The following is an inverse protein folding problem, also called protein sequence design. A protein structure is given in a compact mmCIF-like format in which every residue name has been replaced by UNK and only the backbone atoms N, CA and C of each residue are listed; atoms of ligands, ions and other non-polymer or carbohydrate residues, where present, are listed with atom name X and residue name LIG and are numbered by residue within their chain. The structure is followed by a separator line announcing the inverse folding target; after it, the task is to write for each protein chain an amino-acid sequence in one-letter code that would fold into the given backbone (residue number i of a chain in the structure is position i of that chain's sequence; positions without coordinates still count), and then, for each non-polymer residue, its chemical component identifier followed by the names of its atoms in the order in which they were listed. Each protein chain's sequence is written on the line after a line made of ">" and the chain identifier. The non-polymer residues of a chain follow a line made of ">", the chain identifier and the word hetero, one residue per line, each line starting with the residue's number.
data_IF_240513973279
#
_entry.id   IF_240513973279
#
_cell.length_a   1.000
_cell.length_b   1.000
_cell.length_c   1.000
_cell.angle_alpha   90.00
_cell.angle_beta   90.00
_cell.angle_gamma   90.00
#
_symmetry.space_group_name_H-M   'P 1'
#
loop_
_entity.id
_entity.type
_entity.pdbx_description
1 polymer ?
#
# COMPACT_ATOMS: atom_id res chain seq x y z
N UNK A 1 -22.65 33.56 10.31
CA UNK A 1 -22.30 32.11 10.61
C UNK A 1 -21.75 31.15 9.87
N UNK A 2 -20.28 31.32 9.31
CA UNK A 2 -19.75 30.22 8.40
C UNK A 2 -18.54 30.36 8.87
N UNK A 3 -18.27 29.17 9.95
CA UNK A 3 -17.34 28.37 10.42
C UNK A 3 -17.75 27.04 11.01
N UNK A 4 -16.85 25.78 11.29
CA UNK A 4 -16.79 24.54 11.48
C UNK A 4 -17.29 23.38 10.68
N UNK A 5 -17.29 24.00 9.58
CA UNK A 5 -16.95 22.53 8.78
C UNK A 5 -16.23 21.93 7.96
N UNK A 6 -15.30 22.61 8.37
CA UNK A 6 -13.62 22.37 7.50
C UNK A 6 -12.85 21.79 7.93
N UNK A 7 -12.97 21.51 8.95
CA UNK A 7 -11.52 21.13 10.20
C UNK A 7 -11.97 19.54 10.21
N UNK A 8 -13.15 18.98 9.73
CA UNK A 8 -13.85 17.71 9.83
C UNK A 8 -13.53 16.44 8.75
N UNK A 9 -12.86 17.37 7.79
CA UNK A 9 -12.93 16.92 6.23
C UNK A 9 -10.97 16.32 6.03
N UNK A 10 -10.80 16.17 6.73
CA UNK A 10 -9.11 16.11 6.81
C UNK A 10 -9.20 14.99 6.96
N UNK A 11 -8.23 13.99 5.54
CA UNK A 11 -8.18 12.80 5.75
C UNK A 11 -9.72 12.14 5.56
N UNK A 12 -10.64 12.44 5.27
CA UNK A 12 -11.62 11.82 4.42
C UNK A 12 -11.37 11.29 3.07
N UNK A 13 -10.61 12.33 2.53
CA UNK A 13 -10.72 11.66 0.76
C UNK A 13 -9.48 10.77 0.88
N UNK A 14 -8.55 10.76 1.77
CA UNK A 14 -7.31 9.56 1.46
C UNK A 14 -8.18 8.13 2.31
N UNK A 15 -9.05 8.58 3.31
CA UNK A 15 -9.45 6.94 3.64
C UNK A 15 -10.46 6.43 2.68
N UNK A 16 -11.01 7.14 1.59
CA UNK A 16 -11.86 6.52 0.85
C UNK A 16 -10.98 5.92 -0.21
N UNK A 17 -9.78 6.64 -0.55
CA UNK A 17 -8.77 5.79 -1.33
C UNK A 17 -8.42 4.38 -0.81
N UNK A 18 -8.10 4.63 0.89
CA UNK A 18 -7.40 3.19 1.37
C UNK A 18 -9.07 2.31 1.32
N UNK A 19 -9.56 2.70 1.41
CA UNK A 19 -11.59 2.06 0.84
C UNK A 19 -11.35 1.29 -0.30
N UNK A 20 -10.84 2.25 -1.13
CA UNK A 20 -11.20 1.29 -2.24
C UNK A 20 -9.86 0.55 -3.29
N UNK A 21 -8.33 0.54 -2.16
CA UNK A 21 -7.46 -0.55 -2.15
C UNK A 21 -7.77 -1.25 -1.62
N UNK A 22 -8.26 -1.21 -0.58
CA UNK A 22 -8.42 -2.71 0.66
C UNK A 22 -9.58 -3.33 -0.12
N UNK A 23 -10.66 -2.43 -1.21
CA UNK A 23 -12.03 -3.80 -1.79
C UNK A 23 -10.87 -4.36 -2.87
N UNK A 24 -10.26 -3.22 -3.75
CA UNK A 24 -9.50 -4.36 -5.14
C UNK A 24 -8.50 -5.60 -4.62
N UNK A 25 -7.77 -5.36 -3.54
CA UNK A 25 -7.22 -6.24 -2.75
C UNK A 25 -8.31 -7.36 -2.71
N UNK A 26 -9.07 -7.66 -1.82
CA UNK A 26 -10.56 -8.44 -1.39
C UNK A 26 -11.03 -9.20 -3.29
N UNK A 27 -10.84 -8.45 -3.71
CA UNK A 27 -11.09 -8.78 -5.16
C UNK A 27 -10.13 -9.55 -5.66
N UNK A 28 -8.93 -9.31 -5.51
CA UNK A 28 -8.26 -10.25 -5.97
C UNK A 28 -7.70 -11.70 -5.32
N UNK A 29 -8.00 -11.50 -3.97
CA UNK A 29 -7.88 -12.59 -2.66
C UNK A 29 -9.41 -13.54 -3.16
N UNK A 30 -10.51 -13.30 -3.75
CA UNK A 30 -11.82 -13.85 -4.07
C UNK A 30 -11.12 -14.35 -5.00
N UNK A 31 -10.85 -13.97 -6.27
CA UNK A 31 -10.37 -14.07 -7.68
C UNK A 31 -9.85 -15.46 -7.35
N UNK A 32 -8.53 -15.28 -6.66
CA UNK A 32 -7.37 -16.72 -6.00
C UNK A 32 -8.53 -17.45 -5.64
N UNK A 33 -9.27 -17.47 -4.60
CA UNK A 33 -10.18 -18.26 -4.29
C UNK A 33 -11.22 -19.27 -4.94
N UNK A 34 -11.66 -18.42 -6.18
CA UNK A 34 -12.40 -18.83 -6.55
C UNK A 34 -11.39 -20.19 -7.97
N UNK A 35 -10.33 -19.61 -8.13
CA UNK A 35 -9.41 -20.15 -9.17
C UNK A 35 -8.82 -21.88 -8.22
N UNK A 36 -8.48 -21.63 -6.91
CA UNK A 36 -8.27 -22.84 -5.81
C UNK A 36 -9.13 -23.82 -6.06
N UNK A 37 -10.54 -23.38 -6.35
CA UNK A 37 -12.16 -24.21 -6.08
C UNK A 37 -12.22 -24.45 -7.60
N UNK A 38 -11.59 -24.36 -8.25
CA UNK A 38 -12.20 -23.98 -9.56
C UNK A 38 -12.16 -25.69 -10.48
N UNK A 39 -13.32 -26.30 -11.07
CA UNK A 39 -13.06 -27.90 -10.90
C UNK A 39 -13.97 -28.63 -10.22
N UNK A 40 -14.23 -28.37 -9.04
CA UNK A 40 -15.07 -28.51 -8.01
C UNK A 40 -15.96 -28.35 -8.46
N UNK A 41 -17.42 -28.82 -8.84
CA UNK A 41 -18.78 -29.06 -9.38
C UNK A 41 -19.66 -29.01 -8.10
N UNK A 42 -20.64 -28.18 -7.42
CA UNK A 42 -21.68 -28.15 -6.56
C UNK A 42 -22.43 -29.13 -6.89
N UNK A 43 -22.25 -29.55 -8.18
CA UNK A 43 -23.64 -30.34 -8.71
C UNK A 43 -22.77 -31.91 -8.73
N UNK A 44 -21.84 -31.93 -7.95
CA UNK A 44 -21.21 -33.63 -8.11
C UNK A 44 -22.15 -34.82 -8.02
N UNK A 45 -22.81 -36.00 -9.00
CA UNK A 45 -23.26 -36.78 -8.96
C UNK A 45 -22.71 -37.91 -7.99
N UNK A 46 -23.52 -39.13 -7.96
CA UNK A 46 -23.26 -40.09 -6.40
C UNK A 46 -22.07 -40.66 -7.03
N UNK A 47 -21.63 -40.79 -8.61
CA UNK A 47 -20.30 -41.60 -9.25
C UNK A 47 -19.25 -40.81 -9.36
N UNK A 48 -18.91 -39.21 -8.81
CA UNK A 48 -18.28 -39.16 -9.45
C UNK A 48 -16.88 -38.80 -8.13
N UNK A 49 -15.57 -38.57 -8.29
CA UNK A 49 -14.52 -38.23 -7.49
C UNK A 49 -13.46 -37.74 -7.77
N UNK A 50 -13.37 -36.45 -7.01
CA UNK A 50 -12.29 -35.76 -6.95
C UNK A 50 -11.29 -35.79 -6.11
N UNK A 51 -10.01 -35.69 -6.44
CA UNK A 51 -8.83 -36.00 -5.09
C UNK A 51 -8.64 -34.10 -4.94
N UNK A 52 -8.66 -33.93 -4.06
CA UNK A 52 -8.05 -32.50 -3.68
C UNK A 52 -6.51 -32.16 -2.52
N UNK A 53 -5.77 -32.12 -2.96
CA UNK A 53 -4.59 -32.11 -2.43
C UNK A 53 -4.79 -31.30 -0.82
N UNK A 54 -3.89 -32.06 0.50
CA UNK A 54 -3.96 -31.19 1.64
C UNK A 54 -3.50 -30.21 1.48
N UNK A 55 -2.54 -29.62 0.15
CA UNK A 55 -1.90 -28.53 0.39
C UNK A 55 -2.78 -27.40 -0.07
N UNK A 56 -3.90 -27.50 -0.91
CA UNK A 56 -4.57 -26.83 -1.97
C UNK A 56 -6.02 -26.40 -0.83
N UNK A 57 -6.16 -27.37 0.45
CA UNK A 57 -7.17 -26.90 1.11
C UNK A 57 -6.59 -26.00 2.29
N UNK A 58 -5.29 -26.38 2.54
CA UNK A 58 -4.41 -25.36 3.37
C UNK A 58 -3.98 -24.15 2.67
N UNK A 59 -3.94 -23.63 1.36
CA UNK A 59 -3.87 -22.35 0.74
C UNK A 59 -5.29 -21.86 0.56
N UNK A 60 -6.32 -22.84 0.21
CA UNK A 60 -7.59 -22.12 0.40
C UNK A 60 -7.87 -21.40 1.58
N UNK A 61 -7.43 -21.94 2.92
CA UNK A 61 -7.83 -21.86 4.37
C UNK A 61 -7.00 -20.16 4.50
N UNK A 62 -5.70 -19.98 3.74
CA UNK A 62 -5.63 -19.34 4.48
C UNK A 62 -6.16 -18.05 3.54
N UNK A 63 -5.92 -18.15 2.09
CA UNK A 63 -6.76 -17.17 1.65
C UNK A 63 -8.18 -17.03 1.84
N UNK A 64 -8.83 -17.48 2.78
CA UNK A 64 -10.26 -16.99 3.02
C UNK A 64 -10.23 -16.31 4.68
N UNK A 65 -9.01 -16.59 5.42
CA UNK A 65 -8.76 -16.03 6.55
C UNK A 65 -8.64 -14.63 5.93
N UNK A 66 -7.71 -14.54 5.29
CA UNK A 66 -7.35 -12.82 4.30
C UNK A 66 -8.20 -12.26 4.12
N UNK A 67 -9.12 -13.09 3.05
CA UNK A 67 -9.93 -11.94 2.79
C UNK A 67 -11.60 -11.53 4.29
N UNK A 68 -11.51 -12.18 5.52
CA UNK A 68 -12.35 -12.01 6.03
C UNK A 68 -11.32 -10.87 7.00
N UNK A 69 -10.32 -10.66 6.97
CA UNK A 69 -9.32 -9.96 7.71
C UNK A 69 -9.45 -8.25 6.75
N UNK A 70 -9.46 -8.55 5.96
CA UNK A 70 -9.58 -7.33 4.73
C UNK A 70 -11.56 -6.73 4.59
N UNK A 71 -11.84 -7.68 4.81
CA UNK A 71 -13.34 -7.37 5.22
C UNK A 71 -14.07 -6.61 6.18
N UNK A 72 -13.28 -7.24 7.34
CA UNK A 72 -13.77 -6.54 8.47
C UNK A 72 -12.73 -4.75 8.71
N UNK A 73 -11.51 -4.73 8.34
CA UNK A 73 -10.75 -3.74 7.88
C UNK A 73 -11.92 -2.49 7.10
N UNK A 74 -12.38 -3.07 5.91
CA UNK A 74 -12.95 -2.22 5.37
C UNK A 74 -14.38 -1.96 6.54
N UNK A 75 -15.54 -2.99 6.63
CA UNK A 75 -16.13 -1.92 7.77
C UNK A 75 -15.37 -1.29 8.68
N UNK A 76 -14.21 -1.47 9.12
CA UNK A 76 -14.13 -0.18 10.03
C UNK A 76 -13.60 1.00 9.52
N UNK A 77 -13.25 1.08 8.38
CA UNK A 77 -13.55 2.34 7.32
C UNK A 77 -14.25 2.88 7.58
N UNK A 78 -15.18 2.24 6.99
CA UNK A 78 -16.24 2.74 6.53
C UNK A 78 -17.50 3.40 7.69
N UNK A 79 -17.17 2.68 8.65
CA UNK A 79 -18.42 3.07 10.19
C UNK A 79 -17.51 4.10 10.47
N UNK A 80 -15.84 4.94 9.99
CA UNK A 80 -15.47 5.66 10.47
C UNK A 80 -15.53 6.98 9.61
N UNK A 81 -15.88 6.52 8.61
CA UNK A 81 -16.39 7.33 7.72
C UNK A 81 -17.97 7.86 7.12
N UNK A 82 -18.19 7.43 7.87
CA UNK A 82 -19.77 7.51 8.08
C UNK A 82 -20.61 9.42 8.03
N UNK A 83 -20.15 10.37 7.44
CA UNK A 83 -20.62 11.41 8.00
C UNK A 83 -20.47 12.24 6.79
N UNK A 84 -21.34 12.75 6.00
CA UNK A 84 -21.41 13.83 4.88
C UNK A 84 -21.15 13.77 3.62
N UNK A 85 -22.00 14.13 2.74
CA UNK A 85 -21.08 14.46 1.32
C UNK A 85 -19.82 15.10 0.93
N UNK A 86 -18.56 14.34 0.67
CA UNK A 86 -17.39 14.80 0.59
C UNK A 86 -16.81 15.02 -1.24
N UNK A 87 -16.37 16.26 -1.46
CA UNK A 87 -16.12 16.04 -2.78
C UNK A 87 -14.14 15.57 -2.93
N UNK A 88 -13.78 14.32 -3.82
CA UNK A 88 -12.96 14.05 -3.88
C UNK A 88 -12.00 15.03 -4.73
N UNK A 89 -10.92 15.88 -4.65
CA UNK A 89 -9.96 16.29 -5.11
C UNK A 89 -9.02 16.00 -5.34
N UNK A 90 -7.93 15.51 -6.63
CA UNK A 90 -7.01 15.07 -6.61
C UNK A 90 -5.67 15.82 -5.75
N UNK A 91 -5.76 17.05 -5.72
CA UNK A 91 -4.70 17.98 -5.26
C UNK A 91 -4.93 17.76 -3.67
N UNK A 92 -5.85 17.44 -3.22
CA UNK A 92 -5.86 17.40 -1.63
C UNK A 92 -6.11 15.93 -1.05
N UNK A 93 -6.14 15.23 -2.39
CA UNK A 93 -5.54 13.54 -1.55
C UNK A 93 -4.66 13.57 -1.72
N UNK A 94 -3.20 14.76 -2.53
CA UNK A 94 -1.81 14.53 -2.87
C UNK A 94 -1.18 14.91 -1.46
N UNK A 95 -1.80 16.50 -0.85
CA UNK A 95 -1.37 17.04 -0.12
C UNK A 95 -1.61 16.40 1.42
N UNK A 96 -2.63 15.42 1.46
CA UNK A 96 -2.77 14.65 2.48
C UNK A 96 -2.13 13.49 2.81
N UNK A 97 -1.42 13.06 1.44
CA UNK A 97 -1.32 11.77 1.09
C UNK A 97 0.45 11.91 1.46
N UNK A 98 1.19 13.59 1.26
CA UNK A 98 2.42 14.00 1.17
C UNK A 98 2.64 13.81 2.39
N UNK A 99 1.91 14.74 3.54
CA UNK A 99 1.68 15.03 4.73
C UNK A 99 1.69 13.94 5.59
N UNK A 100 0.52 12.70 5.07
CA UNK A 100 0.89 11.63 6.06
C UNK A 100 2.25 10.76 5.89
N UNK A 101 2.45 10.71 4.57
CA UNK A 101 3.74 10.02 4.47
C UNK A 101 5.36 10.62 5.35
N UNK A 102 5.05 12.13 4.88
CA UNK A 102 6.27 12.57 5.15
C UNK A 102 5.97 12.76 7.24
N UNK A 103 5.19 12.55 7.64
CA UNK A 103 4.95 12.04 9.27
C UNK A 103 5.29 10.73 9.64
N UNK A 104 5.84 9.88 8.69
CA UNK A 104 5.94 8.51 9.31
C UNK A 104 4.69 7.79 8.96
N UNK A 105 4.26 6.59 8.55
CA UNK A 105 3.62 5.12 8.50
C UNK A 105 4.15 4.07 9.24
N UNK A 106 3.55 3.32 10.00
CA UNK A 106 4.24 2.39 10.84
C UNK A 106 3.89 1.19 9.78
N UNK A 107 2.40 1.34 8.88
CA UNK A 107 2.08 0.31 8.35
C UNK A 107 2.35 0.09 7.10
N UNK A 108 3.25 -0.73 6.32
CA UNK A 108 3.76 -0.39 4.94
C UNK A 108 2.69 -0.76 3.82
N UNK A 109 1.06 -1.49 4.44
CA UNK A 109 0.22 -1.36 3.37
C UNK A 109 -0.38 -0.25 2.98
N UNK A 110 -0.36 0.93 4.25
CA UNK A 110 -0.63 2.43 4.47
C UNK A 110 0.25 3.48 3.61
N UNK A 111 1.44 3.25 3.68
CA UNK A 111 2.49 3.73 3.17
C UNK A 111 2.61 3.47 1.69
N UNK A 112 2.19 1.83 0.92
CA UNK A 112 1.79 1.56 -0.03
C UNK A 112 1.09 2.48 -0.56
N UNK A 113 -0.41 3.01 0.03
CA UNK A 113 -1.80 3.30 -0.56
C UNK A 113 -0.91 4.79 -0.82
N UNK A 114 -0.64 5.61 -0.12
CA UNK A 114 -0.05 7.11 -0.03
C UNK A 114 0.92 6.89 -0.79
N UNK A 115 1.99 6.37 -1.30
CA UNK A 115 2.59 6.49 -2.27
C UNK A 115 1.64 6.40 -3.93
N UNK A 116 1.15 5.02 -3.90
CA UNK A 116 -0.15 5.61 -5.02
C UNK A 116 -0.43 6.84 -5.23
N UNK A 117 -1.02 7.49 -4.21
CA UNK A 117 -1.30 8.55 -4.35
C UNK A 117 -0.61 9.84 -4.88
N UNK A 118 1.16 9.82 -4.92
CA UNK A 118 1.77 10.54 -5.11
C UNK A 118 2.49 10.46 -6.57
N UNK A 119 3.05 11.45 -7.23
CA UNK A 119 4.06 11.33 -8.27
C UNK A 119 5.04 11.41 -7.52
N UNK A 120 6.23 10.58 -8.76
CA UNK A 120 7.72 10.74 -8.01
C UNK A 120 8.22 11.67 -7.50
N UNK A 121 7.85 12.82 -8.28
CA UNK A 121 8.22 14.26 -7.79
C UNK A 121 7.99 14.92 -6.75
N UNK A 122 6.81 14.45 -5.90
CA UNK A 122 6.06 14.84 -4.48
C UNK A 122 6.42 13.56 -3.41
N UNK A 123 6.43 12.44 -3.88
CA UNK A 123 6.14 11.59 -3.09
C UNK A 123 7.87 11.13 -2.70
N UNK A 124 9.16 10.96 -3.58
CA UNK A 124 10.43 10.64 -3.17
C UNK A 124 10.73 12.08 -2.07
N UNK A 125 10.56 13.02 -2.00
CA UNK A 125 10.77 14.10 -0.97
C UNK A 125 9.79 13.65 0.39
N UNK A 126 8.41 13.03 0.03
CA UNK A 126 7.72 12.67 1.49
C UNK A 126 8.39 11.44 2.09
N UNK A 127 8.78 10.67 1.34
CA UNK A 127 9.62 9.14 1.80
C UNK A 127 10.58 9.87 2.27
N UNK A 128 11.80 10.44 1.85
CA UNK A 128 13.18 11.18 2.41
C UNK A 128 12.47 11.21 3.50
N UNK A 129 11.91 12.30 3.80
CA UNK A 129 11.56 13.04 5.41
C UNK A 129 10.86 11.90 6.05
N UNK A 130 10.30 10.87 5.53
CA UNK A 130 9.98 9.51 6.77
C UNK A 130 11.16 9.03 6.80
N UNK A 131 11.99 8.40 6.28
CA UNK A 131 13.38 8.10 6.40
C UNK A 131 14.12 8.76 7.53
N UNK A 132 14.40 10.06 7.36
CA UNK A 132 15.13 10.90 8.35
C UNK A 132 15.05 11.05 9.83
N UNK A 133 13.20 11.62 9.87
CA UNK A 133 12.89 11.74 10.99
C UNK A 133 11.94 10.78 11.59
N UNK A 134 11.63 9.67 10.97
CA UNK A 134 11.08 8.41 11.92
C UNK A 134 11.87 6.95 11.75
N UNK A 135 11.54 6.36 12.84
CA UNK A 135 12.00 4.74 12.66
C UNK A 135 10.83 4.01 11.99
N UNK A 136 9.79 4.32 11.41
CA UNK A 136 8.79 3.99 10.98
C UNK A 136 8.50 2.77 9.98
N UNK A 137 9.85 3.15 9.10
CA UNK A 137 10.62 1.99 8.32
C UNK A 137 10.60 0.94 8.83
N UNK A 138 11.28 0.80 10.02
CA UNK A 138 11.63 -0.47 10.98
C UNK A 138 10.31 -1.21 11.19
N UNK A 139 9.26 -0.76 11.22
CA UNK A 139 7.56 -2.20 10.82
C UNK A 139 7.34 -2.17 9.48
N UNK A 140 8.14 -1.60 8.59
CA UNK A 140 7.35 -2.17 7.62
C UNK A 140 8.20 -3.82 7.15
N UNK A 141 9.10 -4.17 7.76
CA UNK A 141 9.67 -5.40 7.77
C UNK A 141 10.28 -5.59 6.61
N UNK A 142 9.64 -7.35 6.10
CA UNK A 142 10.53 -8.04 4.99
C UNK A 142 9.96 -7.53 3.78
N UNK A 143 9.66 -6.41 3.74
CA UNK A 143 8.89 -5.61 2.34
C UNK A 143 10.13 -4.93 1.41
N UNK A 144 10.16 -5.53 0.02
CA UNK A 144 11.57 -4.94 -0.64
C UNK A 144 11.16 -3.45 -0.79
N UNK A 145 12.74 -2.75 -0.83
CA UNK A 145 12.28 -1.51 -0.91
C UNK A 145 12.00 -0.90 -2.51
N UNK A 146 12.69 -1.79 -3.77
CA UNK A 146 12.05 -1.72 -4.61
C UNK A 146 10.33 -1.74 -4.98
N UNK A 147 9.76 -2.42 -4.33
CA UNK A 147 8.42 -2.48 -4.08
C UNK A 147 7.70 -1.47 -4.03
N UNK A 148 7.80 -0.90 -2.62
CA UNK A 148 7.17 0.66 -2.53
C UNK A 148 7.84 1.69 -3.10
N UNK A 149 9.10 1.61 -3.87
CA UNK A 149 9.20 2.71 -4.36
C UNK A 149 8.38 2.78 -6.15
N UNK A 150 7.98 1.20 -6.12
CA UNK A 150 7.29 1.10 -7.21
C UNK A 150 5.82 1.46 -7.01
N UNK A 151 5.98 1.98 -6.04
CA UNK A 151 3.80 2.27 -5.52
C UNK A 151 4.00 3.56 -6.11
N UNK A 152 4.77 4.19 -5.97
CA UNK A 152 4.93 5.61 -6.47
C UNK A 152 4.53 5.99 -8.46
N UNK A 153 3.08 7.04 -8.11
CA UNK A 153 2.51 7.02 -9.57
C UNK A 153 4.00 7.92 -10.73
N UNK A 154 4.30 7.51 -11.66
CA UNK A 154 4.93 7.90 -12.52
C UNK A 154 6.34 6.73 -12.05
N UNK A 155 6.75 6.06 -11.39
CA UNK A 155 7.90 5.47 -11.20
C UNK A 155 7.60 4.15 -12.05
N UNK A 156 8.48 3.77 -12.70
CA UNK A 156 9.15 2.36 -13.43
C UNK A 156 10.52 1.79 -12.89
N UNK A 157 10.24 0.53 -13.81
CA UNK A 157 11.50 -0.60 -12.97
C UNK A 157 12.75 0.17 -13.13
N UNK A 158 12.63 0.96 -14.10
CA UNK A 158 14.12 1.53 -14.41
C UNK A 158 14.41 2.70 -13.88
N UNK A 159 13.65 3.45 -13.39
CA UNK A 159 13.89 4.33 -12.15
C UNK A 159 14.26 3.94 -11.03
N UNK A 160 13.69 2.64 -10.49
CA UNK A 160 13.77 2.13 -9.29
C UNK A 160 15.11 1.60 -9.24
N UNK A 161 15.73 1.24 -9.88
CA UNK A 161 16.78 0.46 -10.07
C UNK A 161 17.72 1.37 -10.09
N UNK A 162 17.66 2.60 -11.12
CA UNK A 162 18.73 3.58 -10.59
C UNK A 162 18.95 4.31 -9.62
N UNK A 163 18.10 4.59 -8.89
CA UNK A 163 17.35 5.20 -7.57
C UNK A 163 18.36 4.59 -6.49
N UNK A 164 17.92 3.93 -6.42
CA UNK A 164 18.48 2.19 -5.19
C UNK A 164 19.87 2.15 -5.58
N UNK A 165 20.40 2.06 -6.76
CA UNK A 165 21.48 1.79 -7.51
C UNK A 165 22.92 2.78 -6.96
N UNK A 166 22.25 4.15 -6.80
CA UNK A 166 22.93 5.28 -6.42
C UNK A 166 22.53 5.25 -5.21
N UNK A 167 21.47 4.88 -4.38
CA UNK A 167 21.88 4.69 -2.91
C UNK A 167 22.56 3.35 -2.25
N UNK A 168 23.19 2.75 -3.66
CA UNK A 168 23.42 1.35 -2.65
C UNK A 168 23.04 0.26 -2.46
N UNK A 169 22.07 0.24 -2.93
CA UNK A 169 21.01 -1.01 -2.65
C UNK A 169 20.58 -1.60 -3.66
N UNK A 170 20.08 -2.91 -3.38
CA UNK A 170 19.49 -3.71 -4.42
C UNK A 170 17.83 -3.37 -3.77
N UNK A 171 17.28 -3.51 -5.15
CA UNK A 171 15.38 -3.10 -4.89
C UNK A 171 15.01 -4.07 -4.06
N UNK A 172 15.48 -5.53 -4.27
CA UNK A 172 15.16 -6.40 -3.08
C UNK A 172 15.62 -6.73 -2.20
N UNK A 173 16.46 -5.50 -1.62
CA UNK A 173 17.44 -5.56 -0.26
C UNK A 173 15.46 -4.88 0.49
N UNK A 174 15.63 -5.71 1.42
CA UNK A 174 14.39 -5.46 2.62
C UNK A 174 14.88 -4.16 3.84
N UNK A 175 13.58 -3.75 4.31
CA UNK A 175 13.49 -2.48 4.93
C UNK A 175 13.89 -2.96 6.33
N UNK A 176 13.73 -3.90 6.32
CA UNK A 176 14.33 -4.64 8.25
C UNK A 176 15.75 -4.56 8.04
N UNK A 177 16.38 -4.92 6.91
CA UNK A 177 18.16 -5.65 6.75
C UNK A 177 18.49 -4.39 6.14
N UNK A 178 18.31 -3.03 5.87
CA UNK A 178 19.33 -1.79 5.74
C UNK A 178 19.71 -0.94 6.88
N UNK A 179 20.82 -0.78 7.17
CA UNK A 179 21.17 0.13 7.94
C UNK A 179 20.91 1.57 8.19
N UNK A 180 21.03 2.34 8.76
CA UNK A 180 20.61 4.05 9.22
C UNK A 180 21.47 5.21 8.33
N UNK A 181 23.13 3.97 7.72
CA UNK A 181 23.52 4.62 6.62
C UNK A 181 23.13 5.05 5.06
N UNK A 182 22.70 3.54 4.92
CA UNK A 182 22.09 3.18 3.66
C UNK A 182 20.83 3.51 3.66
N UNK A 183 19.65 3.99 3.93
CA UNK A 183 18.68 4.57 4.37
C UNK A 183 18.82 5.97 4.44
N UNK A 184 19.95 6.79 5.09
CA UNK A 184 20.23 7.91 5.17
C UNK A 184 20.30 8.35 3.68
N UNK A 185 21.45 7.38 2.92
CA UNK A 185 21.82 7.41 1.61
C UNK A 185 20.77 7.51 0.57
N UNK A 186 19.83 6.63 1.04
CA UNK A 186 18.33 6.35 -0.20
C UNK A 186 17.66 7.89 0.02
N UNK A 187 17.38 8.18 1.28
CA UNK A 187 16.46 9.71 1.10
C UNK A 187 17.29 10.91 0.92
N UNK A 188 18.74 11.10 0.46
CA UNK A 188 19.30 11.93 0.33
C UNK A 188 18.99 11.44 -1.60
N UNK A 189 19.07 10.39 -1.83
CA UNK A 189 19.17 10.33 -3.54
C UNK A 189 17.38 10.75 -3.87
N UNK A 190 16.38 10.40 -3.15
CA UNK A 190 15.06 10.34 -3.23
C UNK A 190 15.01 11.84 -3.76
N UNK A 191 15.37 13.18 -2.55
CA UNK A 191 15.25 14.16 -2.92
C UNK A 191 16.01 14.51 -4.11
N UNK A 192 17.47 14.31 -3.75
CA UNK A 192 18.20 14.87 -5.14
C UNK A 192 17.56 14.40 -6.71
N UNK A 193 17.02 13.51 -7.33
CA UNK A 193 16.13 13.28 -8.24
C UNK A 193 14.63 13.85 -7.98
N UNK A 194 13.97 13.73 -7.26
CA UNK A 194 13.13 14.72 -7.27
C UNK A 194 13.38 16.43 -7.46
N UNK A 195 14.19 16.36 -7.34
CA UNK A 195 14.44 18.65 -7.53
C UNK A 195 14.86 18.27 -8.94
N UNK A 196 15.86 17.03 -9.29
CA UNK A 196 15.82 17.35 -11.15
C UNK A 196 14.80 17.18 -12.00
N UNK A 197 13.69 16.70 -11.22
CA UNK A 197 12.53 17.18 -12.07
C UNK A 197 11.18 17.60 -12.01
N UNK A 198 12.08 18.83 -11.45
CA UNK A 198 11.40 19.71 -11.57
C UNK A 198 11.70 21.22 -12.54
#
# INVERSE_FOLDING_TARGET
>A
MLSDGTHYDVGATLRWVEIAERLRAAEVTLLHCLALVRGIDPDLSATSAITVAEAQVDELRGAVAELGDRVEQIGALTDRTRRGSFELRLRTLQLEAEAALSAGVADVERAEVLARCLPVHSGFPALAATLRCTDAHESWGGAPIGHLLGCFRDADLHLVRHVTGLATLSPEARWDQCDREQLGRLALVLERHAAAAR
#
